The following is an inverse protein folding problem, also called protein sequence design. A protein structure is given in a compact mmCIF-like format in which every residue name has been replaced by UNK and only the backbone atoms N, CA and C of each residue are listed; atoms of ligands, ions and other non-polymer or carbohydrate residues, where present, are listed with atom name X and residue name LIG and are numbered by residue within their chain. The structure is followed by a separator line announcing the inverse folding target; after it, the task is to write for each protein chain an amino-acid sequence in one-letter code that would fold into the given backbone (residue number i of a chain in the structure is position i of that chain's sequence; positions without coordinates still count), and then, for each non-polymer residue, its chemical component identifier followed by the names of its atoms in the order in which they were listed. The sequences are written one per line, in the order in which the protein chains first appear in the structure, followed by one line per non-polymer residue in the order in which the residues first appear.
data_IF_025297152059
#
_entry.id   IF_025297152059
#
_cell.length_a   1.000
_cell.length_b   1.000
_cell.length_c   1.000
_cell.angle_alpha   90.00
_cell.angle_beta   90.00
_cell.angle_gamma   90.00
#
_symmetry.space_group_name_H-M   'P 1'
#
loop_
_entity.id
_entity.type
_entity.pdbx_description
1 polymer ?
#
# COMPACT_ATOMS: atom_id res chain seq x y z
N UNK A 1 61.54 -17.88 39.81
CA UNK A 1 60.27 -18.94 39.51
C UNK A 1 58.58 -17.93 39.42
N UNK A 2 57.98 -17.93 38.31
CA UNK A 2 56.86 -17.33 38.36
C UNK A 2 55.94 -18.52 37.43
N UNK A 3 54.97 -19.36 38.26
CA UNK A 3 53.90 -20.21 37.53
C UNK A 3 53.08 -18.94 36.33
N UNK A 4 53.34 -19.68 35.47
CA UNK A 4 52.37 -19.32 34.13
C UNK A 4 50.83 -20.07 34.51
N UNK A 5 50.20 -19.81 35.00
CA UNK A 5 48.61 -20.39 34.20
C UNK A 5 48.01 -20.27 33.21
N UNK A 6 48.10 -20.71 32.53
CA UNK A 6 47.18 -21.48 31.29
C UNK A 6 45.55 -21.65 31.32
N UNK A 7 44.47 -20.51 30.83
CA UNK A 7 43.21 -20.79 30.57
C UNK A 7 43.24 -20.82 29.26
N UNK A 8 42.53 -22.15 29.52
CA UNK A 8 41.78 -23.21 28.41
C UNK A 8 40.31 -22.35 27.86
N UNK A 9 40.46 -21.63 26.70
CA UNK A 9 39.02 -21.06 26.65
C UNK A 9 38.39 -22.49 25.80
N UNK A 10 37.21 -23.26 26.28
CA UNK A 10 36.86 -24.01 26.06
C UNK A 10 35.55 -23.54 25.08
N UNK A 11 35.46 -23.27 23.42
CA UNK A 11 34.79 -23.15 22.77
C UNK A 11 33.68 -24.37 22.07
N UNK A 12 32.87 -24.26 22.73
CA UNK A 12 31.54 -25.14 21.70
C UNK A 12 31.23 -24.54 20.98
N UNK A 13 31.47 -25.28 19.67
CA UNK A 13 30.88 -25.07 18.35
C UNK A 13 29.88 -26.02 18.66
N UNK A 14 28.52 -24.83 18.72
CA UNK A 14 27.10 -25.23 18.22
C UNK A 14 26.88 -25.42 16.97
N UNK A 15 26.77 -26.63 16.18
CA UNK A 15 26.71 -26.51 15.01
C UNK A 15 25.13 -26.95 15.02
N UNK A 16 24.21 -25.17 14.52
CA UNK A 16 23.21 -24.99 13.96
C UNK A 16 23.03 -25.76 13.00
N UNK A 17 22.21 -26.69 13.07
CA UNK A 17 21.95 -27.61 11.56
C UNK A 17 20.89 -26.82 10.92
N UNK A 18 20.92 -25.55 10.24
CA UNK A 18 19.97 -24.94 8.74
C UNK A 18 19.41 -26.25 7.91
N UNK A 19 17.96 -26.36 8.59
CA UNK A 19 17.29 -27.50 7.89
C UNK A 19 16.72 -26.31 6.72
N UNK A 20 17.03 -26.84 5.81
CA UNK A 20 16.82 -26.28 4.54
C UNK A 20 14.85 -25.90 4.43
N UNK A 21 14.53 -24.80 4.55
CA UNK A 21 13.00 -25.03 3.92
C UNK A 21 13.21 -25.49 2.49
N UNK A 22 13.01 -26.30 2.03
CA UNK A 22 12.14 -27.46 0.46
C UNK A 22 11.37 -27.33 0.64
N UNK A 23 10.59 -26.21 -0.20
CA UNK A 23 9.36 -25.42 -0.76
C UNK A 23 8.96 -26.56 -1.25
N UNK A 24 7.86 -27.44 -0.78
CA UNK A 24 7.60 -28.73 -1.87
C UNK A 24 6.51 -27.81 -2.65
N UNK A 25 6.87 -28.67 -4.03
CA UNK A 25 6.64 -28.46 -4.97
C UNK A 25 5.02 -27.99 -5.05
N UNK A 26 4.55 -26.76 -5.74
CA UNK A 26 3.04 -26.67 -5.60
C UNK A 26 2.19 -27.51 -5.53
N UNK A 27 1.25 -28.02 -5.15
CA UNK A 27 -0.06 -29.20 -5.40
C UNK A 27 -0.37 -28.41 -7.38
N UNK A 28 -0.48 -29.97 -7.86
CA UNK A 28 -0.57 -29.93 -9.65
C UNK A 28 -2.13 -30.37 -9.05
N UNK A 29 -3.05 -29.93 -9.88
CA UNK A 29 -4.18 -30.73 -10.00
C UNK A 29 -4.38 -32.39 -10.43
N UNK A 30 -3.26 -32.74 -10.83
CA UNK A 30 -3.40 -34.49 -10.80
C UNK A 30 -3.46 -35.15 -9.28
N UNK A 31 -2.72 -34.14 -8.89
CA UNK A 31 -2.39 -34.87 -7.15
C UNK A 31 -3.11 -34.61 -5.98
N UNK A 32 -3.92 -33.79 -5.68
CA UNK A 32 -4.76 -32.61 -5.57
C UNK A 32 -6.23 -32.60 -5.71
N UNK A 33 -6.76 -32.15 -6.83
CA UNK A 33 -8.09 -31.97 -7.03
C UNK A 33 -8.91 -33.30 -8.04
N UNK A 34 -7.81 -33.82 -8.52
CA UNK A 34 -8.40 -34.73 -9.07
C UNK A 34 -9.23 -35.51 -8.36
N UNK A 35 -8.05 -36.43 -7.37
CA UNK A 35 -8.43 -37.44 -6.25
C UNK A 35 -9.42 -36.93 -5.23
N UNK A 36 -9.37 -35.26 -5.03
CA UNK A 36 -10.90 -34.64 -4.27
C UNK A 36 -12.19 -34.26 -5.00
N UNK A 37 -11.81 -34.86 -6.22
CA UNK A 37 -12.98 -34.50 -7.07
C UNK A 37 -13.84 -36.08 -7.39
N UNK A 38 -12.72 -36.98 -7.40
CA UNK A 38 -13.27 -38.62 -7.96
C UNK A 38 -13.88 -39.30 -6.55
N UNK A 39 -13.19 -38.63 -4.87
CA UNK A 39 -13.77 -39.11 -4.07
C UNK A 39 -14.66 -38.39 -3.49
N UNK A 40 -15.22 -36.98 -3.30
CA UNK A 40 -16.24 -36.48 -2.62
C UNK A 40 -17.00 -36.06 -3.83
N UNK A 41 -17.02 -36.06 -5.27
CA UNK A 41 -17.29 -35.13 -5.98
C UNK A 41 -18.61 -36.00 -7.09
N UNK A 42 -17.76 -36.76 -8.07
CA UNK A 42 -17.96 -37.55 -9.12
C UNK A 42 -19.49 -38.18 -8.90
N UNK A 43 -19.48 -38.83 -7.63
CA UNK A 43 -21.18 -39.79 -7.37
C UNK A 43 -22.04 -38.97 -7.65
N UNK A 44 -22.15 -37.77 -7.38
CA UNK A 44 -23.74 -36.67 -8.22
C UNK A 44 -23.29 -35.60 -9.42
N UNK A 45 -21.91 -35.38 -9.97
CA UNK A 45 -21.15 -34.58 -10.30
C UNK A 45 -20.39 -35.70 -12.03
N UNK A 46 -21.03 -36.69 -12.13
CA UNK A 46 -19.97 -37.79 -12.78
C UNK A 46 -20.78 -37.57 -14.66
N UNK A 47 -20.26 -38.60 -15.03
CA UNK A 47 -21.04 -38.66 -16.43
C UNK A 47 -22.41 -39.08 -16.16
N UNK A 48 -23.08 -40.17 -15.30
CA UNK A 48 -24.36 -40.58 -15.38
C UNK A 48 -24.96 -39.60 -14.57
N UNK A 49 -24.33 -39.11 -13.93
CA UNK A 49 -25.84 -38.02 -12.74
C UNK A 49 -24.76 -36.84 -12.69
N UNK A 50 -25.63 -35.91 -12.77
CA UNK A 50 -25.41 -34.10 -13.08
C UNK A 50 -26.31 -33.21 -12.04
N UNK A 51 -26.21 -33.46 -11.02
CA UNK A 51 -27.00 -32.60 -9.82
C UNK A 51 -26.76 -31.38 -9.86
N UNK A 52 -27.64 -30.68 -10.22
CA UNK A 52 -27.89 -29.16 -9.92
C UNK A 52 -26.86 -28.64 -11.64
N UNK A 53 -27.33 -29.55 -12.51
CA UNK A 53 -26.53 -29.19 -13.65
C UNK A 53 -24.70 -29.00 -14.21
N UNK A 54 -24.52 -29.73 -12.71
CA UNK A 54 -23.10 -29.30 -12.72
C UNK A 54 -22.31 -30.40 -13.56
N UNK A 55 -21.05 -30.99 -14.11
CA UNK A 55 -20.73 -31.91 -14.85
C UNK A 55 -18.81 -31.36 -14.54
N UNK A 56 -18.46 -32.52 -13.41
CA UNK A 56 -17.24 -32.28 -12.96
C UNK A 56 -15.94 -33.16 -13.25
N UNK A 57 -16.61 -34.22 -13.92
CA UNK A 57 -15.81 -35.43 -14.55
C UNK A 57 -14.61 -34.99 -15.98
N UNK A 58 -15.38 -34.03 -17.02
CA UNK A 58 -14.26 -33.46 -17.89
C UNK A 58 -13.59 -32.27 -17.27
N UNK A 59 -12.99 -32.07 -16.74
CA UNK A 59 -12.25 -30.57 -15.35
C UNK A 59 -11.24 -31.28 -15.50
N UNK A 60 -9.75 -30.68 -16.53
CA UNK A 60 -8.49 -30.89 -16.33
C UNK A 60 -7.95 -29.53 -15.40
N UNK A 61 -8.45 -28.66 -15.11
CA UNK A 61 -8.03 -27.75 -14.53
C UNK A 61 -8.51 -26.11 -14.43
N UNK A 62 -7.99 -24.97 -14.18
CA UNK A 62 -9.02 -24.10 -13.98
C UNK A 62 -8.66 -23.10 -14.70
N UNK A 63 -9.84 -23.01 -15.37
CA UNK A 63 -9.06 -21.62 -17.44
C UNK A 63 -9.93 -21.16 -16.75
N UNK A 64 -9.94 -19.67 -18.05
CA UNK A 64 -10.83 -18.61 -18.13
C UNK A 64 -12.35 -18.56 -17.73
N UNK A 65 -12.67 -19.79 -18.99
CA UNK A 65 -13.33 -19.93 -19.37
C UNK A 65 -14.78 -20.92 -18.10
N UNK A 66 -14.12 -21.70 -17.29
CA UNK A 66 -14.93 -22.29 -16.37
C UNK A 66 -14.56 -21.71 -14.45
N UNK A 67 -14.19 -20.36 -15.04
CA UNK A 67 -13.82 -19.63 -13.45
C UNK A 67 -14.95 -19.64 -12.61
N UNK A 68 -16.04 -19.05 -13.18
CA UNK A 68 -17.31 -19.34 -12.91
C UNK A 68 -17.87 -20.43 -11.68
N UNK A 69 -17.57 -21.54 -12.73
CA UNK A 69 -17.71 -23.08 -12.01
C UNK A 69 -17.28 -22.98 -11.09
N UNK A 70 -15.79 -22.60 -11.01
CA UNK A 70 -14.58 -23.09 -9.95
C UNK A 70 -15.02 -21.69 -8.69
N UNK A 71 -15.37 -20.65 -8.85
CA UNK A 71 -15.69 -19.95 -7.85
C UNK A 71 -16.88 -20.62 -7.03
N UNK A 72 -17.86 -21.28 -7.89
CA UNK A 72 -18.88 -21.72 -7.22
C UNK A 72 -18.42 -22.83 -6.22
N UNK A 73 -17.58 -24.07 -6.95
CA UNK A 73 -17.09 -25.10 -6.42
C UNK A 73 -16.34 -24.27 -4.83
N UNK A 74 -15.89 -23.48 -5.07
CA UNK A 74 -14.67 -22.73 -3.68
C UNK A 74 -15.96 -22.41 -2.89
N UNK A 75 -16.88 -21.77 -3.16
CA UNK A 75 -17.47 -21.20 -2.18
C UNK A 75 -18.60 -22.21 -1.90
N UNK A 76 -18.76 -23.41 -2.67
CA UNK A 76 -19.93 -24.39 -1.47
C UNK A 76 -18.48 -25.25 -0.52
N UNK A 77 -17.04 -25.33 -1.09
CA UNK A 77 -16.51 -26.82 -0.41
C UNK A 77 -16.16 -26.14 0.99
N UNK A 78 -16.00 -24.58 0.80
CA UNK A 78 -15.26 -23.63 1.94
C UNK A 78 -16.95 -23.40 3.01
N UNK A 79 -17.43 -23.18 2.62
CA UNK A 79 -18.84 -23.09 3.30
C UNK A 79 -19.53 -24.42 4.15
N UNK A 80 -18.90 -25.82 3.51
CA UNK A 80 -18.85 -27.14 3.79
C UNK A 80 -20.70 -27.45 3.28
N UNK A 81 -21.30 -26.76 2.52
CA UNK A 81 -22.52 -27.15 1.72
C UNK A 81 -22.27 -28.25 0.57
N UNK A 82 -20.75 -28.60 0.22
CA UNK A 82 -20.82 -29.60 -0.20
C UNK A 82 -19.23 -30.30 -0.15
N UNK A 83 -19.24 -31.81 -0.22
CA UNK A 83 -20.66 -32.83 -0.61
C UNK A 83 -22.02 -32.12 0.61
N UNK A 84 -22.79 -32.55 0.58
CA UNK A 84 -24.09 -32.57 1.56
C UNK A 84 -23.65 -33.50 2.71
N UNK A 85 -24.23 -33.62 3.82
CA UNK A 85 -24.04 -34.05 4.97
C UNK A 85 -24.89 -35.69 4.62
N UNK A 86 -25.54 -35.63 3.94
CA UNK A 86 -25.71 -37.32 3.46
C UNK A 86 -25.13 -37.78 2.62
N UNK A 87 -23.87 -37.51 1.92
CA UNK A 87 -23.17 -37.69 1.36
C UNK A 87 -22.20 -38.98 2.05
N UNK A 88 -21.90 -40.20 1.24
CA UNK A 88 -21.26 -41.13 2.06
C UNK A 88 -19.92 -40.93 2.90
N UNK A 89 -19.18 -39.79 1.87
CA UNK A 89 -17.69 -39.53 2.83
C UNK A 89 -17.52 -38.42 2.57
N UNK A 90 -17.04 -37.61 3.77
CA UNK A 90 -17.05 -35.82 3.74
C UNK A 90 -15.78 -35.42 4.09
N UNK A 91 -15.27 -34.90 3.22
CA UNK A 91 -13.54 -34.28 3.68
C UNK A 91 -13.46 -33.39 4.79
N UNK A 92 -12.12 -33.67 5.21
CA UNK A 92 -11.70 -33.24 6.16
C UNK A 92 -11.39 -31.76 6.55
N UNK A 93 -11.27 -30.84 7.17
CA UNK A 93 -11.20 -29.47 7.47
C UNK A 93 -9.73 -29.13 6.19
N UNK A 94 -9.14 -29.83 6.59
CA UNK A 94 -7.59 -29.64 6.00
C UNK A 94 -7.55 -29.85 4.17
N UNK A 95 -8.11 -30.77 4.03
CA UNK A 95 -8.29 -31.00 2.32
C UNK A 95 -9.28 -30.00 1.90
N UNK A 96 -10.36 -29.34 2.83
CA UNK A 96 -11.07 -28.41 2.19
C UNK A 96 -10.17 -27.40 1.75
N UNK A 97 -9.70 -27.10 2.80
CA UNK A 97 -8.64 -26.29 2.98
C UNK A 97 -7.87 -25.79 1.87
N UNK A 98 -6.96 -26.92 1.91
CA UNK A 98 -6.37 -27.11 0.46
C UNK A 98 -6.64 -26.92 -0.49
N UNK A 99 -7.58 -27.46 -1.03
CA UNK A 99 -8.38 -27.45 -2.33
C UNK A 99 -8.82 -25.58 -2.92
N UNK A 100 -9.45 -25.06 -1.66
CA UNK A 100 -9.65 -23.89 -1.34
C UNK A 100 -8.75 -22.83 -2.22
N UNK A 101 -6.97 -23.02 -1.09
CA UNK A 101 -6.24 -22.27 -1.79
C UNK A 101 -5.08 -22.41 -2.99
N UNK A 102 -5.72 -24.20 -3.43
CA UNK A 102 -5.04 -24.23 -5.10
C UNK A 102 -6.45 -23.45 -5.94
N UNK A 103 -7.75 -23.54 -5.71
CA UNK A 103 -8.62 -22.81 -6.29
C UNK A 103 -8.48 -21.46 -6.32
N UNK A 104 -8.14 -20.79 -5.44
CA UNK A 104 -7.97 -19.10 -5.61
C UNK A 104 -6.68 -19.07 -5.96
N UNK A 105 -5.67 -19.94 -5.76
CA UNK A 105 -4.51 -19.54 -6.78
C UNK A 105 -4.47 -19.77 -8.02
N UNK A 106 -5.44 -21.13 -8.95
CA UNK A 106 -5.55 -21.20 -10.19
C UNK A 106 -6.31 -19.76 -10.95
N UNK A 107 -7.61 -19.85 -9.98
CA UNK A 107 -8.50 -18.55 -10.61
C UNK A 107 -7.50 -17.24 -10.44
N UNK A 108 -6.64 -16.81 -9.61
CA UNK A 108 -5.50 -15.98 -9.76
C UNK A 108 -4.77 -16.03 -11.17
N UNK A 109 -4.18 -16.86 -11.13
CA UNK A 109 -3.17 -17.26 -12.33
C UNK A 109 -4.21 -17.26 -13.87
N UNK A 110 -5.44 -18.10 -14.43
CA UNK A 110 -6.16 -17.66 -14.79
C UNK A 110 -6.51 -16.49 -15.49
N UNK A 111 -7.15 -15.89 -14.79
CA UNK A 111 -7.85 -15.17 -14.96
C UNK A 111 -7.16 -13.58 -14.50
N UNK A 112 -6.05 -13.31 -14.63
CA UNK A 112 -5.04 -12.29 -14.86
C UNK A 112 -4.82 -11.41 -15.45
N UNK A 113 -5.24 -11.75 -17.12
CA UNK A 113 -5.62 -10.87 -18.36
C UNK A 113 -7.05 -10.32 -18.12
N UNK A 114 -7.95 -10.97 -17.47
CA UNK A 114 -8.99 -10.96 -17.59
C UNK A 114 -10.12 -9.95 -16.28
N UNK A 115 -9.17 -9.33 -15.65
CA UNK A 115 -9.79 -8.34 -14.64
C UNK A 115 -8.99 -9.11 -13.34
N UNK A 116 -8.61 -10.56 -13.45
CA UNK A 116 -7.89 -10.82 -11.75
C UNK A 116 -9.61 -11.47 -11.17
N UNK A 117 -8.88 -12.44 -9.74
CA UNK A 117 -9.71 -12.86 -9.11
C UNK A 117 -9.07 -12.31 -7.73
N UNK A 118 -9.64 -11.38 -7.03
CA UNK A 118 -9.80 -11.28 -5.42
C UNK A 118 -10.42 -11.30 -4.35
N UNK A 119 -11.75 -11.59 -5.30
CA UNK A 119 -13.15 -12.22 -4.21
C UNK A 119 -12.80 -12.49 -2.58
N UNK A 120 -11.90 -13.48 -2.71
CA UNK A 120 -11.44 -14.39 -1.64
C UNK A 120 -10.60 -13.49 -0.37
N UNK A 121 -9.90 -12.38 -1.15
CA UNK A 121 -9.71 -11.12 0.03
C UNK A 121 -10.57 -10.08 0.53
N UNK A 122 -12.03 -10.03 0.16
CA UNK A 122 -13.02 -9.11 0.68
C UNK A 122 -13.17 -9.94 1.93
N UNK A 123 -13.57 -9.10 2.93
CA UNK A 123 -14.01 -9.00 3.85
C UNK A 123 -15.28 -9.94 4.31
N UNK A 124 -16.34 -9.93 3.45
CA UNK A 124 -17.35 -10.86 3.56
C UNK A 124 -16.96 -12.39 3.32
N UNK A 125 -15.52 -12.50 2.67
CA UNK A 125 -15.47 -13.70 2.52
C UNK A 125 -14.11 -14.70 3.58
N UNK A 126 -14.23 -13.40 4.80
CA UNK A 126 -13.54 -14.17 5.78
C UNK A 126 -14.11 -15.15 6.88
N UNK A 127 -15.53 -15.67 6.23
CA UNK A 127 -15.80 -16.87 6.88
C UNK A 127 -15.83 -17.77 6.03
N UNK A 128 -15.21 -18.02 5.20
CA UNK A 128 -15.02 -18.88 4.21
C UNK A 128 -13.61 -19.92 4.47
N UNK A 129 -12.71 -18.99 5.86
CA UNK A 129 -11.87 -20.11 6.52
C UNK A 129 -12.82 -20.81 7.72
N UNK A 130 -12.15 -22.13 7.78
CA UNK A 130 -12.88 -22.62 9.10
C UNK A 130 -12.41 -22.22 10.33
N UNK A 131 -13.72 -21.93 11.44
CA UNK A 131 -12.74 -21.29 13.00
C UNK A 131 -12.26 -22.70 13.57
N UNK A 132 -11.70 -23.55 13.24
CA UNK A 132 -11.44 -24.41 13.70
C UNK A 132 -9.57 -24.45 13.47
N UNK A 133 -9.82 -24.05 12.15
CA UNK A 133 -8.23 -23.87 11.76
C UNK A 133 -7.47 -22.60 12.26
N UNK A 134 -8.61 -21.80 12.48
CA UNK A 134 -7.98 -20.41 12.97
C UNK A 134 -7.76 -20.28 14.75
N UNK A 135 -8.90 -20.99 15.18
CA UNK A 135 -8.56 -20.60 16.72
C UNK A 135 -8.45 -22.32 17.65
N UNK A 136 -8.89 -23.25 16.67
CA UNK A 136 -8.17 -24.72 17.79
C UNK A 136 -6.99 -24.88 18.06
N UNK A 137 -7.10 -26.88 17.66
CA UNK A 137 -5.55 -27.13 18.06
C UNK A 137 -4.81 -27.10 16.23
N UNK A 138 -3.70 -26.43 16.09
CA UNK A 138 -3.40 -26.50 14.85
C UNK A 138 -3.02 -27.53 14.37
N UNK A 139 -3.44 -28.37 13.24
CA UNK A 139 -3.29 -29.64 12.63
C UNK A 139 -1.90 -29.83 12.40
N UNK A 140 -1.33 -31.06 12.36
CA UNK A 140 0.28 -31.35 11.86
C UNK A 140 0.18 -31.04 10.63
N UNK A 141 1.19 -30.24 9.99
CA UNK A 141 1.83 -29.80 8.91
C UNK A 141 1.17 -28.52 8.46
N UNK A 142 0.31 -27.75 9.62
CA UNK A 142 0.34 -26.04 9.54
C UNK A 142 1.38 -25.85 10.67
N UNK A 143 1.83 -24.34 10.64
CA UNK A 143 2.80 -23.61 10.96
C UNK A 143 1.45 -22.73 11.64
N UNK A 144 1.93 -22.72 13.12
CA UNK A 144 0.95 -21.47 13.99
C UNK A 144 1.35 -20.07 13.00
N UNK A 145 -0.38 -19.51 12.83
CA UNK A 145 -0.23 -18.15 12.17
C UNK A 145 0.42 -17.40 13.56
N UNK A 146 1.86 -17.65 12.87
CA UNK A 146 2.73 -15.97 13.46
C UNK A 146 2.34 -15.05 12.49
N UNK A 147 1.73 -13.94 12.65
CA UNK A 147 1.32 -12.71 11.91
C UNK A 147 3.03 -12.34 11.55
N UNK A 148 3.66 -12.53 10.62
CA UNK A 148 4.80 -11.90 10.22
C UNK A 148 4.90 -10.75 10.67
N UNK A 149 5.47 -10.01 10.88
CA UNK A 149 5.72 -8.43 11.47
C UNK A 149 4.46 -8.13 10.63
N UNK A 150 3.43 -7.03 11.32
CA UNK A 150 2.58 -6.43 10.41
C UNK A 150 2.89 -5.76 9.65
N UNK A 151 3.13 -5.09 8.50
CA UNK A 151 2.72 -4.19 7.67
C UNK A 151 1.18 -3.81 8.35
N UNK A 152 1.52 -2.49 9.38
CA UNK A 152 0.84 -1.43 10.07
C UNK A 152 0.14 -0.76 9.00
N UNK A 153 -1.46 -1.87 9.07
CA UNK A 153 -2.09 -0.67 7.86
C UNK A 153 -1.36 1.04 8.15
N UNK A 154 -0.63 1.45 6.96
CA UNK A 154 -0.88 2.79 6.92
C UNK A 154 -2.27 3.78 6.85
N UNK A 155 -2.60 4.27 8.56
CA UNK A 155 -4.08 4.79 8.38
C UNK A 155 -3.79 5.75 7.27
N UNK A 156 -4.95 6.77 6.12
CA UNK A 156 -4.57 7.06 4.73
C UNK A 156 -4.44 8.58 5.73
N UNK A 157 -4.73 9.14 6.36
CA UNK A 157 -4.31 10.28 6.95
C UNK A 157 -2.46 9.88 7.26
N UNK A 158 -2.06 8.92 7.99
CA UNK A 158 -0.31 8.97 7.81
C UNK A 158 0.17 9.33 6.36
N UNK A 159 -0.41 8.12 5.61
CA UNK A 159 0.08 9.43 4.06
C UNK A 159 -0.02 10.55 3.92
N UNK A 160 -1.02 11.43 4.10
CA UNK A 160 -1.30 12.48 4.14
C UNK A 160 -0.59 13.44 5.06
N UNK A 161 -0.21 13.02 6.58
CA UNK A 161 1.22 13.99 7.29
C UNK A 161 2.54 13.71 6.74
N UNK A 162 2.52 12.29 6.02
CA UNK A 162 3.79 11.63 5.02
C UNK A 162 4.34 12.54 4.44
N UNK A 163 3.42 13.29 2.95
CA UNK A 163 3.28 14.14 2.51
C UNK A 163 3.70 15.63 2.47
N UNK A 164 3.08 16.01 3.50
CA UNK A 164 3.14 17.11 4.05
C UNK A 164 4.26 17.25 4.50
N UNK A 165 5.12 16.21 5.35
CA UNK A 165 6.86 16.79 5.97
C UNK A 165 7.46 16.28 4.60
N UNK A 166 7.42 15.81 3.48
CA UNK A 166 8.22 16.56 2.42
C UNK A 166 8.45 17.95 1.82
N UNK A 167 7.07 18.41 2.09
CA UNK A 167 6.89 19.79 1.87
C UNK A 167 6.97 21.20 2.56
N UNK A 168 6.78 20.47 4.04
CA UNK A 168 6.81 21.34 4.96
C UNK A 168 7.46 21.62 6.02
N UNK A 169 7.97 22.09 6.90
CA UNK A 169 8.54 22.37 8.12
C UNK A 169 7.37 21.51 8.98
N UNK A 170 7.74 20.38 9.74
CA UNK A 170 6.77 20.11 11.03
C UNK A 170 7.24 19.65 12.13
N UNK A 171 6.62 21.08 13.20
CA UNK A 171 7.46 20.74 14.65
C UNK A 171 7.54 19.37 15.32
N UNK A 172 8.56 19.35 16.06
CA UNK A 172 8.67 17.60 17.00
C UNK A 172 7.75 18.68 18.35
N UNK A 173 7.44 16.95 18.84
CA UNK A 173 6.78 17.46 20.23
C UNK A 173 7.27 17.79 21.16
N UNK A 174 6.17 19.17 21.27
CA UNK A 174 7.07 19.55 23.38
C UNK A 174 6.06 19.26 23.50
N UNK A 175 6.36 18.30 24.93
CA UNK A 175 5.88 17.95 26.08
C UNK A 175 4.99 19.34 27.01
N UNK A 176 5.47 20.13 27.01
CA UNK A 176 5.21 21.61 27.06
C UNK A 176 3.92 22.55 27.15
N UNK A 177 3.95 22.02 25.45
CA UNK A 177 2.81 22.17 24.65
C UNK A 177 2.38 21.18 23.89
N UNK A 178 1.46 20.27 24.80
CA UNK A 178 0.97 18.81 23.99
C UNK A 178 -0.20 19.50 23.11
N UNK A 179 -0.65 20.29 23.65
CA UNK A 179 -1.96 20.47 22.46
C UNK A 179 -1.48 21.58 21.24
N UNK A 180 -0.60 21.53 20.43
CA UNK A 180 -0.07 21.57 19.45
C UNK A 180 -0.09 20.76 18.70
N UNK A 181 -0.14 21.14 17.12
CA UNK A 181 0.27 20.15 16.05
C UNK A 181 1.60 19.95 15.99
N UNK A 182 1.82 18.71 15.54
CA UNK A 182 3.24 17.90 15.83
C UNK A 182 3.26 17.22 14.55
N UNK A 183 4.67 16.63 14.65
CA UNK A 183 4.80 15.69 13.23
C UNK A 183 4.28 14.56 13.41
N UNK A 184 3.67 13.77 12.37
CA UNK A 184 2.41 12.93 12.56
C UNK A 184 0.87 13.06 13.16
N UNK A 185 0.50 14.12 13.78
CA UNK A 185 -0.23 14.19 13.64
C UNK A 185 -1.54 14.76 12.65
N UNK A 186 -2.99 14.42 13.02
CA UNK A 186 -3.33 14.51 11.87
C UNK A 186 -3.81 15.56 11.12
N UNK A 187 -3.80 15.77 9.80
CA UNK A 187 -4.28 17.23 9.04
C UNK A 187 -6.23 17.25 9.31
N UNK A 188 -6.45 18.29 10.02
CA UNK A 188 -7.88 18.38 10.07
C UNK A 188 -8.70 19.47 8.90
N UNK A 189 -9.56 19.40 8.97
CA UNK A 189 -10.24 20.11 7.98
C UNK A 189 -10.20 21.81 8.65
N UNK A 190 -10.35 22.34 7.10
CA UNK A 190 -10.01 24.07 7.25
C UNK A 190 -11.36 24.69 7.34
N UNK A 191 -11.70 25.48 7.74
CA UNK A 191 -12.84 26.28 8.31
C UNK A 191 -13.96 26.19 6.98
N UNK A 192 -13.64 25.63 6.22
CA UNK A 192 -14.58 25.29 4.72
C UNK A 192 -15.07 23.48 4.88
N UNK A 193 -14.38 23.16 5.56
CA UNK A 193 -14.76 21.78 6.05
C UNK A 193 -13.97 20.95 4.97
N UNK A 194 -12.81 20.99 4.32
CA UNK A 194 -11.70 20.54 3.58
C UNK A 194 -10.55 20.27 4.25
N UNK A 195 -10.00 18.54 3.78
CA UNK A 195 -9.03 17.79 3.81
C UNK A 195 -7.53 18.30 3.01
N UNK A 196 -6.88 19.54 3.80
CA UNK A 196 -5.73 19.60 2.28
C UNK A 196 -4.32 19.59 3.10
N UNK A 197 -3.25 19.37 2.21
CA UNK A 197 -1.83 19.42 2.52
C UNK A 197 -2.10 21.00 1.75
N UNK A 198 -1.56 21.62 2.63
CA UNK A 198 -0.87 23.10 1.54
C UNK A 198 0.31 23.42 1.26
N UNK A 199 0.80 23.99 0.17
CA UNK A 199 2.38 24.22 0.00
C UNK A 199 2.76 25.05 0.88
N UNK A 200 3.87 25.22 1.28
CA UNK A 200 5.20 26.75 2.02
C UNK A 200 4.33 27.75 2.68
N UNK A 201 3.47 27.06 3.46
CA UNK A 201 2.62 27.89 4.61
C UNK A 201 3.24 28.59 5.40
N UNK A 202 4.82 27.66 5.43
CA UNK A 202 5.54 28.56 6.73
C UNK A 202 6.34 29.66 6.45
N UNK A 203 6.35 29.97 5.23
CA UNK A 203 6.92 30.61 4.12
C UNK A 203 6.50 32.12 3.90
N UNK A 204 5.22 31.72 3.65
CA UNK A 204 4.06 32.73 3.96
C UNK A 204 4.10 34.32 4.36
N UNK A 205 5.30 35.53 4.69
CA UNK A 205 5.18 36.63 5.25
C UNK A 205 3.91 36.91 5.08
N UNK A 206 3.21 37.24 3.71
CA UNK A 206 1.70 38.33 3.66
C UNK A 206 0.83 37.93 2.31
N UNK A 207 0.03 38.48 1.44
CA UNK A 207 -0.86 38.25 0.62
C UNK A 207 -1.57 39.36 0.62
N UNK A 208 -2.30 39.64 -0.56
CA UNK A 208 -3.08 40.91 -1.19
C UNK A 208 -4.36 40.04 -1.07
N UNK A 209 -5.05 41.13 -0.21
CA UNK A 209 -6.46 41.00 -0.19
C UNK A 209 -6.70 40.46 1.09
N UNK A 210 -8.39 40.43 1.65
CA UNK A 210 -8.93 39.85 2.52
C UNK A 210 -8.34 38.01 2.89
N UNK A 211 -8.88 37.50 4.11
CA UNK A 211 -9.00 35.99 4.09
C UNK A 211 -9.51 34.93 3.03
N UNK A 212 -10.54 36.00 2.10
CA UNK A 212 -11.32 34.76 1.43
C UNK A 212 -10.18 35.05 0.23
N UNK A 213 -9.10 35.97 -0.04
CA UNK A 213 -8.70 35.97 -1.07
C UNK A 213 -7.15 35.26 -1.04
N UNK A 214 -6.69 34.97 0.24
CA UNK A 214 -5.41 34.17 0.98
C UNK A 214 -5.85 32.87 0.32
N UNK A 215 -7.25 32.34 1.02
CA UNK A 215 -7.88 31.08 1.23
C UNK A 215 -7.70 30.25 -0.45
N UNK A 216 -8.14 30.99 -1.12
CA UNK A 216 -8.20 31.18 -2.92
C UNK A 216 -6.73 31.05 -3.32
N UNK A 217 -5.87 31.74 -2.65
CA UNK A 217 -4.59 32.07 -3.52
C UNK A 217 -3.85 30.73 -2.95
N UNK A 218 -3.72 30.18 -2.01
CA UNK A 218 -2.86 29.19 -1.23
C UNK A 218 -3.34 27.72 -2.12
N UNK A 219 -2.04 27.49 -2.92
CA UNK A 219 -2.59 25.82 -3.46
C UNK A 219 -1.86 24.75 -2.35
N UNK A 220 -2.49 23.93 -2.53
CA UNK A 220 -2.20 22.50 -1.82
C UNK A 220 -3.48 21.65 -2.48
N UNK A 221 -3.29 20.23 -1.96
CA UNK A 221 -3.78 19.01 -2.76
C UNK A 221 -4.63 18.06 -1.84
N UNK A 222 -5.77 17.62 -2.10
CA UNK A 222 -6.57 17.29 -0.81
C UNK A 222 -6.00 15.49 -0.81
N UNK A 223 -6.54 14.76 -0.35
CA UNK A 223 -6.59 13.37 -0.03
C UNK A 223 -7.37 12.52 -1.30
N UNK A 224 -6.96 11.65 -2.00
CA UNK A 224 -7.15 11.07 -3.16
C UNK A 224 -8.10 9.75 -2.40
N UNK A 225 -9.18 9.57 -2.70
CA UNK A 225 -10.17 8.36 -1.74
C UNK A 225 -11.34 8.21 -2.70
N UNK A 226 -10.51 7.02 -3.47
CA UNK A 226 -11.90 6.20 -4.23
C UNK A 226 -12.00 4.95 -3.35
N UNK A 227 -12.99 4.72 -2.37
CA UNK A 227 -13.46 3.26 -2.09
C UNK A 227 -14.81 3.12 -2.82
N UNK A 228 -14.54 1.84 -3.86
CA UNK A 228 -15.95 1.49 -4.70
C UNK A 228 -17.04 1.19 -3.42
N UNK A 229 -16.93 1.55 -1.66
CA UNK A 229 -18.19 0.52 -1.02
C UNK A 229 -17.71 1.37 -0.20
N UNK A 230 -19.46 2.69 0.08
CA UNK A 230 -19.63 3.52 1.25
C UNK A 230 -19.48 2.80 2.43
N UNK A 231 -19.75 1.82 2.22
CA UNK A 231 -20.19 0.96 3.93
C UNK A 231 -19.06 -0.43 4.38
N UNK A 232 -18.90 -0.38 5.50
CA UNK A 232 -18.07 -1.23 6.17
C UNK A 232 -16.97 -1.35 6.40
N UNK A 233 -15.74 -2.25 6.83
CA UNK A 233 -14.49 -2.62 6.82
C UNK A 233 -13.82 -1.86 5.72
N UNK A 234 -13.39 -0.36 5.40
CA UNK A 234 -12.50 0.40 4.75
C UNK A 234 -11.59 0.04 4.17
N UNK A 235 -10.55 -0.60 4.98
CA UNK A 235 -9.43 -0.80 5.62
C UNK A 235 -8.43 -1.42 4.15
N UNK A 236 -9.00 -2.30 3.33
CA UNK A 236 -8.67 -3.00 2.66
C UNK A 236 -7.88 -3.03 1.19
N UNK A 237 -6.83 -2.93 0.86
CA UNK A 237 -6.47 -2.91 -0.46
C UNK A 237 -7.01 -2.75 -1.82
N UNK A 238 -7.85 -4.13 -1.46
CA UNK A 238 -8.39 -4.69 -2.70
C UNK A 238 -9.87 -3.97 -3.08
N UNK A 239 -10.58 -3.09 -1.82
CA UNK A 239 -11.66 -2.38 -2.45
C UNK A 239 -11.56 -1.12 -2.92
N UNK A 240 -9.92 -0.22 -3.02
CA UNK A 240 -9.72 0.90 -3.17
C UNK A 240 -9.45 0.79 -4.70
N UNK A 241 -9.88 1.29 -5.64
CA UNK A 241 -9.71 1.48 -7.23
C UNK A 241 -9.48 3.62 -7.69
N UNK A 242 -9.11 2.91 -8.73
CA UNK A 242 -8.53 4.36 -9.09
C UNK A 242 -9.41 4.49 -10.54
N UNK A 243 -10.07 5.23 -10.49
CA UNK A 243 -10.69 5.83 -11.97
C UNK A 243 -9.66 6.50 -12.77
N UNK A 244 -10.28 6.70 -13.93
CA UNK A 244 -9.20 7.70 -15.06
C UNK A 244 -8.75 9.43 -14.08
N UNK A 245 -9.73 9.59 -14.12
CA UNK A 245 -9.80 11.42 -13.44
C UNK A 245 -8.92 11.12 -12.16
N UNK A 246 -9.18 10.15 -11.13
CA UNK A 246 -8.35 9.94 -10.04
C UNK A 246 -6.91 9.72 -10.47
N UNK A 247 -6.40 8.73 -10.97
CA UNK A 247 -5.52 8.57 -11.87
C UNK A 247 -4.35 9.91 -12.16
N UNK A 248 -4.96 10.37 -12.65
CA UNK A 248 -4.52 11.79 -13.69
C UNK A 248 -4.42 12.85 -12.19
N UNK A 249 -5.05 12.98 -11.33
CA UNK A 249 -5.23 13.92 -10.49
C UNK A 249 -3.86 13.35 -9.35
N UNK A 250 -3.85 12.10 -9.10
CA UNK A 250 -2.71 11.62 -8.47
C UNK A 250 -1.32 11.74 -9.45
N UNK A 251 -1.32 11.48 -10.32
CA UNK A 251 -0.16 11.81 -11.30
C UNK A 251 0.43 13.39 -11.13
N UNK A 252 -0.62 14.29 -10.95
CA UNK A 252 -0.58 15.71 -10.97
C UNK A 252 0.18 16.40 -9.56
N UNK A 253 -0.66 15.75 -8.88
CA UNK A 253 -0.15 15.86 -7.51
C UNK A 253 1.00 15.41 -7.34
N UNK A 254 1.45 14.08 -7.74
CA UNK A 254 3.05 13.92 -7.59
C UNK A 254 4.15 14.58 -8.41
N UNK A 255 3.65 14.90 -9.16
CA UNK A 255 4.21 16.07 -10.13
C UNK A 255 4.93 16.97 -9.35
N UNK A 256 3.80 18.08 -8.71
CA UNK A 256 3.37 19.53 -8.27
C UNK A 256 4.28 19.18 -6.92
N UNK A 257 3.82 18.10 -6.47
CA UNK A 257 5.19 17.60 -5.19
C UNK A 257 6.46 17.54 -5.22
N UNK A 258 6.99 16.42 -6.33
CA UNK A 258 8.11 16.82 -6.85
C UNK A 258 8.79 17.92 -6.98
N UNK A 259 8.39 19.01 -8.13
CA UNK A 259 8.65 20.24 -7.97
C UNK A 259 8.50 21.35 -6.85
N UNK A 260 7.94 20.85 -6.20
CA UNK A 260 7.58 21.70 -4.78
C UNK A 260 9.14 21.13 -3.83
N UNK A 261 9.27 19.80 -3.70
CA UNK A 261 10.47 19.39 -3.06
C UNK A 261 11.50 19.93 -3.82
N UNK A 262 11.62 19.79 -5.19
CA UNK A 262 13.27 20.35 -6.38
C UNK A 262 12.97 22.21 -5.65
N UNK A 263 12.24 23.16 -6.45
CA UNK A 263 12.09 24.60 -6.19
C UNK A 263 11.46 25.64 -4.99
N UNK A 264 10.59 24.50 -4.26
CA UNK A 264 9.75 25.04 -3.22
C UNK A 264 8.89 26.14 -4.20
N UNK A 265 8.24 27.19 -3.41
CA UNK A 265 6.60 27.81 -4.17
C UNK A 265 7.06 27.90 -5.52
N UNK A 266 6.35 27.93 -6.62
CA UNK A 266 6.44 28.49 -7.80
C UNK A 266 5.79 30.01 -7.89
N UNK A 267 6.59 31.07 -7.46
CA UNK A 267 6.85 31.90 -7.30
C UNK A 267 7.74 33.09 -7.91
N UNK A 268 7.82 34.28 -8.46
CA UNK A 268 8.40 34.63 -9.30
C UNK A 268 9.80 35.31 -8.37
N UNK A 269 10.66 35.99 -9.10
CA UNK A 269 11.58 36.63 -8.00
C UNK A 269 11.27 37.86 -7.06
N UNK A 270 10.63 38.64 -7.42
CA UNK A 270 9.92 39.78 -6.87
C UNK A 270 9.00 39.48 -5.40
N UNK A 271 8.32 38.20 -5.64
CA UNK A 271 7.36 37.85 -4.45
C UNK A 271 8.40 37.52 -3.17
N UNK A 272 9.43 36.74 -3.31
CA UNK A 272 10.73 36.97 -2.19
C UNK A 272 10.89 37.97 -1.62
N UNK A 273 10.40 38.03 -0.48
CA UNK A 273 11.09 39.44 0.29
C UNK A 273 11.61 39.03 2.29
N UNK A 274 12.68 40.10 2.58
CA UNK A 274 12.61 39.77 3.88
C UNK A 274 11.41 40.24 5.01
N UNK A 275 10.99 41.49 4.34
CA UNK A 275 9.50 41.82 5.31
C UNK A 275 8.62 42.38 4.35
N UNK A 276 7.58 42.24 4.97
CA UNK A 276 6.17 42.89 3.79
C UNK A 276 6.76 44.27 3.33
N UNK A 277 7.20 45.09 4.08
CA UNK A 277 7.33 46.27 3.78
C UNK A 277 8.25 46.15 2.71
N UNK A 278 9.25 45.39 2.36
CA UNK A 278 10.31 45.50 1.09
C UNK A 278 9.94 45.32 -0.47
N UNK A 279 7.99 44.84 0.04
CA UNK A 279 7.64 44.29 -1.36
C UNK A 279 7.36 45.63 -2.47
N UNK A 280 7.55 45.62 -3.51
CA UNK A 280 7.16 46.92 -4.34
C UNK A 280 5.46 46.82 -4.10
N UNK A 281 5.21 48.26 -4.29
CA UNK A 281 4.14 48.88 -3.86
C UNK A 281 3.37 48.53 -5.73
N UNK A 282 3.82 48.41 -6.54
CA UNK A 282 3.27 47.66 -7.93
C UNK A 282 2.96 46.79 -8.24
N UNK A 283 3.65 45.85 -7.27
CA UNK A 283 2.58 44.29 -6.85
C UNK A 283 1.67 43.94 -5.77
N UNK A 284 1.23 45.04 -5.03
CA UNK A 284 -0.09 45.07 -4.01
C UNK A 284 -0.68 45.73 -4.72
N UNK A 285 -1.57 45.73 -5.80
CA UNK A 285 -2.60 45.91 -6.27
C UNK A 285 -3.60 45.18 -6.39
N UNK A 286 -5.23 45.38 -6.25
CA UNK A 286 -6.22 44.58 -6.29
C UNK A 286 -7.12 43.59 -7.10
N UNK A 287 -6.03 43.47 -8.67
CA UNK A 287 -6.21 42.94 -9.85
C UNK A 287 -5.65 41.09 -8.98
N UNK A 288 -4.55 41.01 -8.56
CA UNK A 288 -3.58 39.93 -8.05
C UNK A 288 -4.30 39.03 -6.94
N UNK A 289 -5.68 39.70 -6.40
CA UNK A 289 -6.28 38.85 -5.32
C UNK A 289 -6.99 37.89 -5.69
N UNK A 290 -6.31 36.64 -4.56
CA UNK A 290 -6.67 35.18 -5.08
C UNK A 290 -6.09 33.98 -5.86
N UNK A 291 -5.08 35.49 -7.19
CA UNK A 291 -3.78 34.25 -7.52
C UNK A 291 -2.82 34.03 -6.64
N UNK A 292 -1.74 33.09 -7.59
CA UNK A 292 -1.07 32.49 -6.43
C UNK A 292 0.12 34.15 -6.65
N UNK A 293 -0.04 34.65 -7.74
CA UNK A 293 1.14 35.96 -7.45
C UNK A 293 0.81 36.99 -6.25
N UNK A 294 -0.76 36.97 -5.85
CA UNK A 294 -0.65 37.73 -4.66
C UNK A 294 0.33 37.01 -3.02
N UNK A 295 0.61 35.98 -3.19
CA UNK A 295 1.57 35.21 -1.98
C UNK A 295 2.69 35.48 -1.99
N UNK A 296 3.52 36.32 -0.70
CA UNK A 296 4.38 36.86 -0.80
C UNK A 296 5.25 35.66 0.31
N UNK A 297 6.46 35.59 -0.26
CA UNK A 297 7.08 34.45 0.81
C UNK A 297 8.62 34.68 1.27
N UNK A 298 9.52 34.55 2.56
CA UNK A 298 10.48 34.68 3.20
C UNK A 298 11.34 34.44 2.17
N UNK A 299 12.43 35.01 2.17
CA UNK A 299 13.72 34.50 1.62
C UNK A 299 14.59 32.85 2.16
N UNK A 300 14.23 33.00 3.27
CA UNK A 300 14.57 31.91 3.71
C UNK A 300 13.97 30.51 3.72
N UNK A 301 14.87 29.62 2.80
CA UNK A 301 14.36 27.83 2.40
C UNK A 301 14.07 27.43 4.12
N UNK A 302 12.94 27.33 4.24
CA UNK A 302 12.00 26.50 5.25
C UNK A 302 12.03 25.01 5.43
N UNK A 303 11.35 24.36 4.35
CA UNK A 303 10.87 23.30 3.76
C UNK A 303 12.12 22.46 3.99
N UNK A 304 11.87 21.28 3.91
CA UNK A 304 12.98 20.01 4.13
C UNK A 304 13.52 20.16 2.37
N UNK A 305 15.19 20.12 2.69
CA UNK A 305 15.85 19.42 1.44
C UNK A 305 16.32 18.23 1.70
N UNK A 306 16.16 17.64 0.25
CA UNK A 306 15.99 16.05 -0.04
C UNK A 306 16.70 15.54 -0.94
N UNK A 307 16.66 14.53 -1.08
CA UNK A 307 17.56 14.09 -2.32
C UNK A 307 17.14 14.32 -3.57
N UNK A 308 16.04 14.64 -3.70
CA UNK A 308 15.14 15.32 -4.94
C UNK A 308 15.32 16.54 -4.90
N UNK A 309 15.68 17.77 -3.95
CA UNK A 309 16.61 18.80 -4.37
C UNK A 309 17.89 18.49 -5.08
N UNK A 310 18.93 17.83 -4.24
CA UNK A 310 20.08 17.48 -4.56
C UNK A 310 20.08 17.34 -6.13
N UNK A 311 19.21 15.83 -6.81
CA UNK A 311 18.81 15.70 -7.87
C UNK A 311 18.72 16.70 -9.12
N UNK A 312 18.11 17.73 -8.50
CA UNK A 312 16.98 18.84 -9.57
C UNK A 312 18.30 20.13 -9.44
N UNK A 313 18.86 20.21 -8.42
CA UNK A 313 19.81 21.39 -8.70
C UNK A 313 21.06 21.56 -9.27
N UNK A 314 21.62 21.11 -10.10
CA UNK A 314 22.41 20.81 -10.70
C UNK A 314 22.51 19.97 -12.30
N UNK A 315 22.67 21.25 -13.22
CA UNK A 315 22.24 20.65 -14.67
C UNK A 315 22.74 18.71 -15.01
N UNK A 316 22.14 17.84 -15.30
CA UNK A 316 21.86 16.74 -15.61
C UNK A 316 21.77 15.81 -14.32
N UNK A 317 21.37 14.08 -15.17
CA UNK A 317 20.84 13.27 -14.05
C UNK A 317 22.09 12.48 -14.02
N UNK A 318 22.59 12.20 -12.78
CA UNK A 318 23.71 10.81 -12.14
C UNK A 318 23.05 9.97 -11.81
N UNK A 319 23.31 8.82 -11.98
CA UNK A 319 22.57 7.42 -11.46
C UNK A 319 22.77 7.03 -9.85
N UNK A 320 23.90 8.24 -9.22
CA UNK A 320 23.75 7.94 -7.57
C UNK A 320 22.90 9.09 -7.14
N UNK A 321 22.87 10.33 -7.15
CA UNK A 321 21.53 11.21 -6.74
C UNK A 321 20.59 10.91 -7.56
N UNK A 322 20.07 10.02 -9.12
CA UNK A 322 19.04 9.25 -9.07
C UNK A 322 18.37 8.37 -8.02
N UNK A 323 19.29 7.11 -7.79
CA UNK A 323 19.11 6.49 -6.71
C UNK A 323 18.75 7.05 -5.59
N UNK A 324 19.74 7.58 -4.94
CA UNK A 324 19.58 8.29 -3.57
C UNK A 324 17.91 9.06 -3.80
N UNK A 325 17.18 9.58 -4.78
CA UNK A 325 16.21 10.30 -4.50
C UNK A 325 15.16 9.45 -4.20
N UNK A 326 15.44 8.28 -5.55
CA UNK A 326 14.39 6.47 -5.55
C UNK A 326 14.17 6.36 -4.15
N UNK A 327 15.18 5.77 -3.59
CA UNK A 327 15.79 5.11 -1.89
C UNK A 327 15.16 6.09 -1.02
N UNK A 328 15.25 7.50 -1.41
CA UNK A 328 14.27 8.30 -0.33
C UNK A 328 12.91 8.27 -0.27
N UNK A 329 12.82 8.69 -1.52
CA UNK A 329 11.00 8.60 -1.52
C UNK A 329 10.39 7.35 -1.68
N UNK A 330 10.89 6.33 -1.95
CA UNK A 330 10.29 4.90 -1.60
C UNK A 330 10.59 4.69 -0.10
N UNK A 331 11.37 5.28 0.32
CA UNK A 331 11.24 4.34 1.94
C UNK A 331 10.38 5.94 2.87
N UNK A 332 10.23 6.91 2.40
CA UNK A 332 8.91 7.71 2.71
C UNK A 332 7.45 7.60 2.42
N UNK A 333 7.85 7.15 1.27
CA UNK A 333 6.22 6.31 0.89
C UNK A 333 5.66 4.98 1.82
N UNK A 334 6.54 4.03 2.11
CA UNK A 334 6.38 2.98 2.37
C UNK A 334 6.61 2.47 3.77
N UNK A 335 7.30 3.25 4.41
CA UNK A 335 7.70 2.91 5.48
C UNK A 335 8.92 1.74 5.73
N UNK A 336 9.84 1.66 5.02
CA UNK A 336 10.66 0.55 4.78
C UNK A 336 11.81 1.10 3.57
N UNK A 337 13.13 0.96 3.68
CA UNK A 337 13.93 1.38 2.74
C UNK A 337 13.68 0.12 1.48
N UNK A 338 13.84 0.27 0.08
CA UNK A 338 13.80 -0.70 -1.11
C UNK A 338 14.33 -1.43 -1.05
N UNK A 339 14.23 -2.59 -1.55
CA UNK A 339 15.10 -4.11 -1.68
C UNK A 339 15.49 -3.10 -3.37
N UNK A 340 17.14 -3.95 -3.29
CA UNK A 340 17.71 -3.69 -4.43
C UNK A 340 16.82 -4.02 -6.20
N UNK A 341 16.22 -5.13 -5.91
CA UNK A 341 15.29 -5.36 -7.30
C UNK A 341 13.72 -3.96 -7.23
N UNK A 342 13.41 -3.71 -6.02
CA UNK A 342 12.55 -2.26 -5.95
C UNK A 342 13.20 -1.18 -6.66
N UNK A 343 14.68 -1.06 -6.20
CA UNK A 343 14.99 -0.08 -6.63
C UNK A 343 15.59 0.01 -8.07
N UNK A 344 15.91 -0.94 -8.70
CA UNK A 344 16.45 -1.16 -9.93
C UNK A 344 14.85 -1.15 -11.32
N UNK A 345 13.89 -1.63 -10.45
CA UNK A 345 12.22 -1.49 -11.14
C UNK A 345 11.95 0.06 -11.33
N UNK A 346 12.56 1.02 -10.15
CA UNK A 346 11.95 2.50 -10.68
C UNK A 346 13.07 3.27 -11.12
N UNK A 347 14.41 2.77 -11.02
CA UNK A 347 15.57 3.47 -11.85
C UNK A 347 15.05 3.26 -13.44
N UNK A 348 14.89 1.61 -13.78
CA UNK A 348 14.47 1.45 -15.04
C UNK A 348 13.08 2.39 -15.45
N UNK A 349 12.19 2.48 -14.71
CA UNK A 349 10.81 3.56 -15.26
C UNK A 349 11.28 5.06 -15.87
N UNK A 350 12.65 5.86 -14.78
CA UNK A 350 12.56 6.81 -14.76
C UNK A 350 13.45 7.09 -16.12
N UNK A 351 14.24 6.19 -16.76
CA UNK A 351 15.46 5.63 -17.92
C UNK A 351 14.54 5.88 -19.22
N UNK A 352 13.45 5.14 -18.97
CA UNK A 352 12.48 5.19 -20.53
C UNK A 352 11.87 6.24 -20.55
#
# INVERSE_FOLDING_TARGET
MPRIFAIFTFCSFFATSISGVYAEKPPTFESLVQPFLQTYCIDCHGPDTQEGDIALHDIEGVTADNADLFKSVWEQVALKEMPPVDAGELPDLLDRHRLSEWITAELQRATKNKGGFQTHLLPAKGNHVDHDLLFGAIPDGLQPTSTPARLWRIHPQEHLTRLSALINREPQFDPKRPGLRTRGDAIGPNQEGEVKVYYGLDRVIGWVGGTAAYAASITGFPPVLSSDDRHGLRSYPVLYSVNGAEATQISRNAETILRFMAHGPDAQPHQFADKVADIDAKYKHGDLRGLAESLFYGKEVKRPLTPVYDLMEEPGVTDERLTSAIEYLYEALTCRPPTQSETDVYRGIVQE
#
